data_IF_288996508398
#
_entry.id   IF_288996508398
#
_cell.length_a   1.000
_cell.length_b   1.000
_cell.length_c   1.000
_cell.angle_alpha   90.00
_cell.angle_beta   90.00
_cell.angle_gamma   90.00
#
_symmetry.space_group_name_H-M   'P 1'
#
loop_
_entity.id
_entity.type
_entity.pdbx_description
1 polymer ?
#
# COMPACT_ATOMS: atom_id res chain seq x y z
N UNK A 1 13.65 64.12 -28.23
CA UNK A 1 13.54 62.76 -28.84
C UNK A 1 13.99 61.73 -28.29
N UNK A 2 12.63 60.99 -27.74
CA UNK A 2 11.54 60.13 -28.19
C UNK A 2 11.63 58.71 -28.17
N UNK A 3 11.34 58.20 -27.59
CA UNK A 3 10.21 56.64 -27.79
C UNK A 3 11.51 55.46 -28.01
N UNK A 4 11.63 53.96 -28.04
CA UNK A 4 9.94 53.59 -27.12
C UNK A 4 10.28 52.16 -26.78
N UNK A 5 9.93 51.52 -25.83
CA UNK A 5 9.56 50.49 -25.24
C UNK A 5 9.34 48.97 -26.20
N UNK A 6 9.50 48.11 -26.05
CA UNK A 6 9.20 46.59 -26.38
C UNK A 6 9.47 45.52 -25.13
N UNK A 7 8.38 45.29 -24.69
CA UNK A 7 7.89 44.41 -23.99
C UNK A 7 8.20 42.96 -24.41
N UNK A 8 9.05 41.99 -23.75
CA UNK A 8 8.53 40.46 -24.22
C UNK A 8 8.58 39.72 -23.08
N UNK A 9 7.16 39.37 -22.78
CA UNK A 9 6.65 38.86 -21.34
C UNK A 9 7.45 37.39 -22.09
N UNK A 10 7.96 36.16 -21.38
CA UNK A 10 8.11 35.16 -21.81
C UNK A 10 7.40 34.29 -20.56
N UNK A 11 6.26 34.01 -21.82
CA UNK A 11 5.24 33.35 -20.58
C UNK A 11 5.35 32.53 -19.69
N UNK A 12 5.20 32.62 -18.43
CA UNK A 12 4.83 31.14 -16.96
C UNK A 12 4.16 30.27 -18.25
N UNK A 13 4.78 29.35 -18.84
CA UNK A 13 4.63 28.33 -18.71
C UNK A 13 4.27 27.35 -17.35
N UNK A 14 2.67 27.61 -17.15
CA UNK A 14 1.92 26.84 -16.23
C UNK A 14 2.18 25.38 -16.31
N UNK A 15 3.41 24.79 -15.69
CA UNK A 15 3.46 23.16 -15.46
C UNK A 15 2.11 23.20 -14.16
N UNK A 16 0.90 22.86 -15.07
CA UNK A 16 -0.18 22.04 -14.56
C UNK A 16 1.08 21.11 -13.66
N UNK A 17 1.04 21.27 -12.51
CA UNK A 17 0.91 19.65 -11.81
C UNK A 17 0.09 18.81 -11.87
N UNK A 18 0.53 18.21 -12.67
CA UNK A 18 -0.65 17.04 -13.07
C UNK A 18 -0.65 16.24 -11.26
N UNK A 19 -1.66 16.62 -10.45
CA UNK A 19 -1.98 16.02 -9.38
C UNK A 19 -3.14 14.60 -10.02
N UNK A 20 -2.01 13.51 -10.15
CA UNK A 20 -2.39 12.48 -10.47
C UNK A 20 -3.93 11.87 -9.86
N UNK A 21 -4.83 12.08 -10.37
CA UNK A 21 -6.26 11.97 -9.98
C UNK A 21 -6.37 10.67 -9.38
N UNK A 22 -7.14 9.92 -8.33
CA UNK A 22 -7.11 9.03 -7.42
C UNK A 22 -8.68 8.50 -8.85
N UNK A 23 -8.47 7.30 -9.18
CA UNK A 23 -9.91 6.90 -9.36
C UNK A 23 -10.64 6.80 -8.77
N UNK A 24 -12.30 6.02 -8.92
CA UNK A 24 -13.20 5.49 -8.43
C UNK A 24 -12.93 4.66 -7.36
N UNK A 25 -13.55 5.31 -5.99
CA UNK A 25 -13.25 4.54 -4.95
C UNK A 25 -15.29 3.63 -5.03
N UNK A 26 -14.89 2.24 -4.14
CA UNK A 26 -15.81 1.04 -4.38
C UNK A 26 -16.28 0.67 -2.58
N UNK A 27 -16.98 1.46 -1.77
CA UNK A 27 -16.93 0.82 -0.86
C UNK A 27 -18.30 -0.44 -0.30
N UNK A 28 -17.61 -0.89 0.34
CA UNK A 28 -18.52 -2.22 1.47
C UNK A 28 -18.81 -1.81 2.56
N UNK A 29 -20.12 -1.82 2.94
CA UNK A 29 -20.60 -1.62 4.79
C UNK A 29 -20.67 -2.66 5.09
N UNK A 30 -20.11 -2.49 6.71
CA UNK A 30 -20.12 -4.00 7.32
C UNK A 30 -21.96 -4.34 7.07
N UNK A 31 -21.85 -5.56 7.63
CA UNK A 31 -23.33 -6.09 7.69
C UNK A 31 -23.67 -6.07 9.39
N UNK A 32 -23.08 -5.88 10.09
CA UNK A 32 -23.00 -6.06 11.28
C UNK A 32 -22.65 -4.70 12.19
N UNK A 33 -22.40 -4.42 13.39
CA UNK A 33 -21.54 -3.34 14.09
C UNK A 33 -20.63 -3.11 13.49
N UNK A 34 -20.15 -1.45 12.74
CA UNK A 34 -18.79 -1.53 12.28
C UNK A 34 -17.65 -1.28 13.57
N UNK A 35 -16.78 -2.51 13.22
CA UNK A 35 -15.22 -2.13 14.16
C UNK A 35 -14.52 -1.81 13.57
N UNK A 36 -14.27 -2.40 12.33
CA UNK A 36 -12.84 -2.50 11.31
C UNK A 36 -12.88 -1.51 9.78
N UNK A 37 -12.34 -0.73 9.83
CA UNK A 37 -12.24 -0.15 8.43
C UNK A 37 -10.89 -0.58 7.76
N UNK A 38 -11.13 -1.40 6.35
CA UNK A 38 -9.60 -1.88 5.43
C UNK A 38 -9.53 -1.12 4.32
N UNK A 39 -8.89 -0.59 3.67
CA UNK A 39 -8.42 -0.34 2.47
C UNK A 39 -8.02 -1.40 1.42
N UNK A 40 -8.67 -1.63 0.72
CA UNK A 40 -7.80 -2.89 -0.06
C UNK A 40 -7.66 -1.97 -1.52
N UNK A 41 -5.89 -2.30 -1.41
CA UNK A 41 -4.95 -1.73 -3.25
C UNK A 41 -5.61 -3.22 -4.02
N UNK A 42 -5.59 -2.64 -5.28
CA UNK A 42 -5.56 -3.70 -6.50
C UNK A 42 -3.83 -3.29 -7.15
N UNK A 43 -4.40 -4.49 -7.78
CA UNK A 43 -3.14 -4.97 -8.56
C UNK A 43 -2.96 -4.09 -9.38
N UNK A 44 -1.73 -4.14 -10.56
CA UNK A 44 -1.42 -3.02 -11.46
C UNK A 44 -2.20 -2.76 -13.05
N UNK A 45 -3.11 -1.95 -13.46
CA UNK A 45 -3.68 -1.99 -14.76
C UNK A 45 -5.32 -2.90 -13.91
N UNK A 46 -5.17 -2.73 -12.96
CA UNK A 46 -6.61 -3.25 -12.29
C UNK A 46 -7.37 -2.31 -11.80
N UNK A 47 -8.80 -2.09 -11.20
CA UNK A 47 -9.66 -1.56 -10.75
C UNK A 47 -10.28 -1.47 -9.20
N UNK A 48 -10.49 -0.78 -8.29
CA UNK A 48 -10.74 -0.89 -7.24
C UNK A 48 -11.88 -2.17 -6.81
N UNK A 49 -12.99 -2.19 -7.60
CA UNK A 49 -13.76 -3.17 -8.17
C UNK A 49 -13.65 -4.79 -7.82
N UNK A 50 -12.15 -5.30 -8.01
CA UNK A 50 -11.63 -6.19 -8.02
C UNK A 50 -11.73 -6.45 -6.16
N UNK A 51 -11.80 -5.54 -5.57
CA UNK A 51 -11.65 -5.96 -4.06
C UNK A 51 -12.98 -6.97 -3.79
N UNK A 52 -13.92 -6.90 -5.16
CA UNK A 52 -15.37 -7.37 -4.11
C UNK A 52 -15.62 -9.14 -4.20
N UNK A 53 -14.23 -9.11 -3.72
CA UNK A 53 -14.28 -11.24 -3.87
C UNK A 53 -15.61 -11.53 -2.57
N UNK A 54 -16.22 -12.15 -3.03
CA UNK A 54 -17.87 -12.50 -2.09
C UNK A 54 -17.29 -12.79 -0.96
N UNK A 55 -16.01 -13.52 -0.52
CA UNK A 55 -15.57 -13.86 1.17
C UNK A 55 -15.08 -12.58 1.55
N UNK A 56 -14.19 -11.86 0.98
CA UNK A 56 -13.92 -10.53 1.74
C UNK A 56 -14.99 -9.99 2.09
N UNK A 57 -16.22 -9.75 1.48
CA UNK A 57 -17.46 -9.05 2.13
C UNK A 57 -18.57 -9.92 2.77
N UNK A 58 -18.12 -10.85 2.90
CA UNK A 58 -18.34 -11.80 4.27
C UNK A 58 -17.97 -11.80 6.03
N UNK A 59 -17.14 -10.76 6.05
CA UNK A 59 -16.95 -10.28 7.23
C UNK A 59 -17.67 -9.29 7.86
N UNK A 60 -18.53 -9.72 8.74
CA UNK A 60 -19.74 -8.97 8.52
C UNK A 60 -19.26 -7.35 9.37
N UNK A 61 -18.17 -7.29 10.20
CA UNK A 61 -18.19 -6.01 11.67
C UNK A 61 -16.71 -5.39 10.44
N UNK A 62 -16.61 -5.57 9.08
CA UNK A 62 -15.29 -5.27 8.41
C UNK A 62 -16.27 -4.04 7.64
N UNK A 63 -15.91 -2.61 7.25
CA UNK A 63 -15.81 -1.92 6.29
C UNK A 63 -14.77 -2.30 5.37
N UNK A 64 -15.01 -2.37 4.03
CA UNK A 64 -13.71 -2.39 2.96
C UNK A 64 -13.88 -1.06 2.05
N UNK A 65 -13.31 -0.10 1.37
CA UNK A 65 -12.50 0.60 0.54
C UNK A 65 -12.01 0.30 -0.11
N UNK A 66 -12.40 0.57 -1.31
CA UNK A 66 -11.55 -0.05 -2.59
C UNK A 66 -11.42 1.10 -3.58
N UNK A 67 -10.18 1.89 -3.06
CA UNK A 67 -9.92 3.32 -4.06
C UNK A 67 -9.18 2.22 -5.38
N UNK A 68 -9.66 3.22 -6.58
CA UNK A 68 -8.59 3.21 -7.87
C UNK A 68 -7.63 3.70 -8.26
N UNK A 69 -6.02 3.12 -8.23
CA UNK A 69 -5.14 4.09 -8.55
C UNK A 69 -5.02 4.77 -9.63
N UNK A 70 -4.30 6.13 -9.69
CA UNK A 70 -4.25 7.22 -10.79
C UNK A 70 -3.96 6.04 -12.06
N UNK A 71 -4.65 6.49 -12.98
CA UNK A 71 -3.93 6.11 -14.73
C UNK A 71 -2.62 7.08 -14.79
N UNK A 72 -1.38 6.23 -14.88
CA UNK A 72 -0.21 6.78 -14.83
C UNK A 72 1.04 6.14 -15.92
N UNK A 73 2.10 6.95 -16.49
CA UNK A 73 2.88 5.82 -17.69
C UNK A 73 3.77 5.16 -16.62
N UNK A 74 3.85 3.72 -16.66
CA UNK A 74 4.54 3.00 -16.41
C UNK A 74 6.31 2.25 -16.57
N UNK A 75 7.11 2.56 -16.13
CA UNK A 75 8.33 2.72 -17.00
C UNK A 75 8.79 1.08 -17.21
N UNK A 76 8.39 0.41 -16.46
CA UNK A 76 8.13 -1.41 -16.69
C UNK A 76 8.24 -1.88 -18.00
N UNK A 77 6.37 -1.25 -18.38
CA UNK A 77 5.91 -1.12 -19.47
C UNK A 77 6.31 -0.34 -20.58
N UNK A 78 7.52 0.49 -20.68
CA UNK A 78 7.80 0.48 -21.85
C UNK A 78 6.89 2.52 -21.59
N UNK A 79 6.55 2.46 -20.67
CA UNK A 79 5.65 4.22 -20.41
C UNK A 79 4.40 4.08 -20.90
N UNK A 80 3.91 2.68 -20.70
CA UNK A 80 1.85 2.46 -21.42
C UNK A 80 1.55 2.89 -19.90
N UNK A 81 0.14 3.72 -20.34
CA UNK A 81 -0.38 4.11 -19.53
C UNK A 81 -1.17 3.02 -18.81
N UNK A 82 -1.23 2.90 -17.12
CA UNK A 82 -2.50 1.74 -16.83
C UNK A 82 -2.19 2.75 -15.46
N UNK A 83 -3.21 2.00 -14.42
CA UNK A 83 -4.01 2.09 -13.13
C UNK A 83 -2.32 1.65 -11.99
N UNK A 84 -1.64 2.48 -11.73
CA UNK A 84 -0.53 2.32 -11.17
C UNK A 84 -0.36 2.99 -9.60
N UNK A 85 -0.05 2.60 -8.49
CA UNK A 85 0.35 3.52 -7.28
C UNK A 85 1.47 4.09 -7.23
N UNK A 86 2.22 3.83 -7.59
CA UNK A 86 3.56 4.19 -7.58
C UNK A 86 4.52 3.92 -9.38
N UNK A 87 4.99 4.59 -9.74
CA UNK A 87 5.96 4.17 -10.93
C UNK A 87 6.84 3.10 -10.28
N UNK A 88 6.97 2.20 -11.45
CA UNK A 88 7.69 0.77 -11.50
C UNK A 88 8.87 0.82 -12.44
N UNK A 89 9.95 0.97 -12.54
CA UNK A 89 11.22 0.89 -13.11
C UNK A 89 11.24 -0.35 -13.54
N UNK A 90 11.95 -1.21 -12.50
CA UNK A 90 12.27 -3.03 -12.66
C UNK A 90 11.99 -3.31 -11.22
N UNK A 91 11.56 -4.92 -11.48
CA UNK A 91 11.75 -5.84 -10.22
C UNK A 91 12.78 -5.94 -9.56
N UNK A 92 14.44 -5.10 -9.98
CA UNK A 92 15.52 -5.56 -8.92
C UNK A 92 15.56 -4.45 -8.14
N UNK A 93 16.16 -5.10 -7.19
CA UNK A 93 16.38 -4.63 -5.69
C UNK A 93 17.48 -3.39 -5.55
N UNK A 94 18.31 -3.48 -6.99
CA UNK A 94 19.14 -2.42 -7.31
C UNK A 94 18.29 -0.64 -7.53
N UNK A 95 16.89 -1.21 -7.49
CA UNK A 95 15.79 0.27 -8.85
C UNK A 95 16.09 1.12 -7.66
N UNK A 96 15.58 2.14 -8.17
CA UNK A 96 15.00 3.85 -7.61
C UNK A 96 13.98 3.53 -7.49
N UNK A 97 13.43 3.68 -5.57
CA UNK A 97 12.00 3.50 -5.49
C UNK A 97 11.27 4.95 -5.64
N UNK A 98 9.87 4.65 -6.25
CA UNK A 98 9.09 5.76 -6.76
C UNK A 98 8.89 6.79 -5.37
N UNK A 99 9.63 6.85 -4.34
CA UNK A 99 9.49 7.75 -3.33
C UNK A 99 7.63 8.76 -3.54
N UNK A 100 7.95 9.57 -4.33
CA UNK A 100 7.02 10.20 -4.42
C UNK A 100 5.79 9.71 -4.50
N UNK A 101 5.22 8.69 -5.35
CA UNK A 101 4.28 7.95 -6.01
C UNK A 101 4.00 6.73 -4.51
N UNK A 102 5.04 6.39 -4.39
CA UNK A 102 4.72 5.93 -2.79
C UNK A 102 4.14 6.75 -1.99
N UNK A 103 4.61 8.25 -1.38
CA UNK A 103 4.18 8.74 -0.26
C UNK A 103 3.01 9.37 -0.74
N UNK A 104 2.62 9.83 -1.91
CA UNK A 104 1.23 10.04 -2.89
C UNK A 104 -0.25 8.86 -2.49
N UNK A 105 0.49 7.73 -2.91
CA UNK A 105 -0.29 6.79 -2.23
C UNK A 105 -0.81 6.51 -0.55
N UNK A 106 0.11 6.37 -0.04
CA UNK A 106 0.29 6.13 1.75
C UNK A 106 -0.91 7.44 2.25
N UNK A 107 -0.16 8.98 1.33
CA UNK A 107 -1.07 9.87 1.86
C UNK A 107 -2.65 9.47 1.37
N UNK A 108 -3.12 9.27 0.39
CA UNK A 108 -4.31 9.20 -0.17
C UNK A 108 -5.10 7.58 0.43
N UNK A 109 -4.35 6.73 1.10
CA UNK A 109 -4.97 5.53 2.24
C UNK A 109 -5.06 6.20 3.38
N UNK A 110 -4.36 7.01 3.49
CA UNK A 110 -4.49 7.68 5.14
C UNK A 110 -5.24 8.64 5.21
N UNK A 111 -5.93 9.85 3.88
CA UNK A 111 -7.17 10.30 4.15
C UNK A 111 -8.00 9.76 4.20
N UNK A 112 -8.38 8.32 3.29
CA UNK A 112 -9.49 7.53 2.96
C UNK A 112 -9.72 6.66 4.54
N UNK A 113 -8.70 6.54 5.48
CA UNK A 113 -8.58 6.29 6.87
C UNK A 113 -9.22 7.19 7.75
N UNK A 114 -8.62 8.44 7.60
CA UNK A 114 -9.27 9.33 8.82
C UNK A 114 -10.00 9.89 8.93
N UNK A 115 -11.58 9.32 8.00
CA UNK A 115 -12.58 9.74 8.06
C UNK A 115 -13.46 8.78 9.33
N UNK A 116 -12.61 7.64 9.66
CA UNK A 116 -13.10 6.94 10.99
C UNK A 116 -13.35 7.48 12.05
N UNK A 117 -14.47 7.02 12.78
CA UNK A 117 -14.28 6.93 14.18
C UNK A 117 -12.96 6.22 15.29
N UNK A 118 -13.31 7.19 16.46
CA UNK A 118 -11.78 6.69 17.16
C UNK A 118 -11.50 5.11 17.54
N UNK A 119 -13.08 4.85 17.72
CA UNK A 119 -13.23 2.95 18.21
C UNK A 119 -13.12 2.41 17.00
N UNK A 120 -13.46 2.75 15.65
CA UNK A 120 -12.72 1.75 14.38
C UNK A 120 -11.39 1.62 14.56
N UNK A 121 -11.20 0.28 14.42
CA UNK A 121 -9.99 -0.46 14.03
C UNK A 121 -9.46 -0.16 12.75
N UNK A 122 -8.29 0.47 12.26
CA UNK A 122 -7.53 0.79 10.28
C UNK A 122 -6.76 -0.13 9.96
N UNK A 123 -6.91 -0.84 9.05
CA UNK A 123 -6.30 -1.55 8.44
C UNK A 123 -5.87 -1.38 6.80
N UNK A 124 -4.85 -1.50 5.88
CA UNK A 124 -4.92 -1.99 4.76
C UNK A 124 -4.00 -3.30 4.71
N UNK A 125 -4.70 -3.33 3.04
CA UNK A 125 -4.39 -4.77 2.64
C UNK A 125 -4.14 -4.15 1.10
N UNK A 126 -3.57 -5.16 0.27
CA UNK A 126 -3.40 -4.84 -1.29
C UNK A 126 -2.79 -6.35 -1.63
N UNK A 127 -2.55 -6.67 -3.31
CA UNK A 127 -2.26 -7.56 -3.80
C UNK A 127 -1.09 -6.83 -4.85
N UNK A 128 -0.42 -7.71 -5.00
CA UNK A 128 0.81 -7.10 -6.10
C UNK A 128 1.29 -5.98 -5.78
N UNK A 129 1.45 -5.03 -6.51
CA UNK A 129 1.45 -3.37 -6.21
C UNK A 129 0.79 -2.73 -5.52
N UNK A 130 -0.33 -2.99 -5.10
CA UNK A 130 -1.02 -2.61 -3.89
C UNK A 130 -0.59 -2.90 -2.10
N UNK A 131 -0.28 -4.61 -2.69
CA UNK A 131 0.45 -5.16 -1.55
C UNK A 131 1.97 -3.98 -0.84
N UNK A 132 2.36 -3.81 -1.88
CA UNK A 132 3.83 -2.68 -2.18
C UNK A 132 3.31 -1.71 -1.10
N UNK A 133 2.22 -1.16 -1.26
CA UNK A 133 1.74 0.22 -0.38
C UNK A 133 1.32 -0.01 0.82
N UNK A 134 0.77 -1.17 0.92
CA UNK A 134 0.12 -1.42 2.20
C UNK A 134 1.49 -1.86 2.85
N UNK A 135 2.59 -2.54 2.61
CA UNK A 135 3.86 -2.57 3.43
C UNK A 135 4.45 -1.39 3.45
N UNK A 136 4.57 -0.14 2.47
CA UNK A 136 4.81 0.80 2.94
C UNK A 136 4.39 1.63 3.44
N UNK A 137 3.06 1.73 4.00
CA UNK A 137 2.24 2.31 4.82
C UNK A 137 2.28 1.85 6.18
N UNK A 138 2.65 0.34 6.48
CA UNK A 138 3.18 -0.33 7.41
C UNK A 138 4.43 -0.01 8.33
N UNK A 139 5.61 0.53 7.12
CA UNK A 139 6.27 1.29 7.19
C UNK A 139 6.57 2.79 7.87
N UNK A 140 5.73 3.50 7.13
CA UNK A 140 5.33 4.84 7.70
C UNK A 140 4.47 5.24 9.24
N UNK A 141 3.85 4.27 9.05
CA UNK A 141 3.23 3.44 10.81
C UNK A 141 4.55 3.47 11.58
N UNK A 142 5.32 2.62 11.49
CA UNK A 142 5.81 2.31 12.66
C UNK A 142 7.18 3.51 12.78
N UNK A 143 7.94 3.93 11.64
CA UNK A 143 8.39 5.20 11.87
C UNK A 143 8.18 6.51 12.84
N UNK A 144 6.78 6.67 11.64
CA UNK A 144 6.04 7.94 12.19
C UNK A 144 5.78 9.00 11.35
N UNK A 145 6.98 8.33 9.96
CA UNK A 145 6.68 9.40 8.85
C UNK A 145 6.85 8.80 7.64
N UNK A 146 6.41 9.21 6.74
CA UNK A 146 6.43 9.53 5.41
C UNK A 146 7.86 9.26 5.20
N UNK A 147 8.10 8.81 3.90
CA UNK A 147 9.77 8.90 3.12
C UNK A 147 10.24 10.53 3.27
N UNK A 148 9.03 11.08 2.58
CA UNK A 148 9.44 12.71 2.68
C UNK A 148 9.85 13.35 4.06
N UNK A 149 9.71 12.91 4.96
CA UNK A 149 9.50 13.09 6.33
C UNK A 149 8.97 13.67 7.04
N UNK A 150 7.63 14.25 6.19
CA UNK A 150 6.01 14.47 6.78
C UNK A 150 5.69 13.19 7.72
N UNK A 151 5.12 13.82 8.84
CA UNK A 151 4.12 12.77 10.30
C UNK A 151 3.50 11.89 8.86
N UNK A 152 3.51 10.65 9.22
CA UNK A 152 2.57 10.06 8.73
C UNK A 152 1.26 9.75 10.21
N UNK A 153 -0.32 10.09 9.84
CA UNK A 153 -1.27 10.18 10.74
C UNK A 153 -1.77 9.21 11.62
N UNK A 154 -1.77 8.32 10.25
CA UNK A 154 -2.78 6.86 10.67
C UNK A 154 -2.07 5.85 11.45
N UNK A 155 -3.05 5.71 13.05
CA UNK A 155 -2.38 4.30 13.40
C UNK A 155 -2.90 3.26 13.17
N UNK A 156 -2.19 2.43 12.01
CA UNK A 156 -3.06 1.14 11.50
C UNK A 156 -2.59 0.44 12.32
N UNK A 157 -3.57 -0.53 12.48
CA UNK A 157 -4.00 -2.07 13.63
C UNK A 157 -4.01 -3.36 12.86
N UNK A 158 -3.53 -3.50 11.49
CA UNK A 158 -3.50 -4.69 11.19
C UNK A 158 -3.32 -3.88 9.48
N UNK A 159 -1.92 -5.13 8.78
CA UNK A 159 -1.37 -5.21 7.34
C UNK A 159 -1.72 -6.13 6.67
N UNK A 160 -2.17 -6.08 5.75
CA UNK A 160 -2.02 -7.70 4.74
C UNK A 160 -1.47 -7.59 3.24
N UNK A 161 -0.47 -8.09 2.87
CA UNK A 161 0.10 -7.77 1.42
C UNK A 161 0.17 -9.32 1.02
N UNK A 162 -0.51 -9.24 -0.45
CA UNK A 162 -0.77 -10.38 -1.12
C UNK A 162 0.43 -10.65 -2.41
N UNK A 163 1.20 -11.39 -2.85
CA UNK A 163 2.03 -11.51 -3.72
C UNK A 163 2.70 -10.28 -4.40
N UNK A 164 3.26 -9.64 -2.82
CA UNK A 164 3.98 -8.26 -3.14
C UNK A 164 5.67 -8.15 -2.79
N UNK A 165 5.97 -7.24 -2.49
CA UNK A 165 7.58 -6.80 -2.03
C UNK A 165 7.16 -5.53 -1.25
N UNK A 166 8.54 -5.38 -0.20
CA UNK A 166 8.47 -4.31 0.41
C UNK A 166 9.51 -3.36 -0.36
N UNK A 167 8.45 -2.20 -0.60
CA UNK A 167 9.65 -0.91 -0.93
C UNK A 167 10.45 -0.23 -0.18
N UNK A 168 11.21 0.11 -0.39
CA UNK A 168 12.00 1.04 0.22
C UNK A 168 13.16 -0.07 1.66
N UNK A 169 13.43 -0.86 1.05
CA UNK A 169 13.91 -1.81 2.57
C UNK A 169 15.07 -1.67 3.03
N UNK A 170 15.99 -0.67 2.04
CA UNK A 170 17.27 -0.94 2.63
C UNK A 170 17.94 -0.06 3.51
N UNK A 171 16.80 0.88 4.27
CA UNK A 171 17.02 1.76 5.06
C UNK A 171 16.02 1.76 6.33
N UNK A 172 14.92 0.57 6.54
CA UNK A 172 14.43 0.12 7.20
C UNK A 172 14.49 -0.01 8.42
N UNK A 173 15.78 -1.51 8.66
CA UNK A 173 16.29 -1.31 9.93
C UNK A 173 16.84 0.08 10.64
N UNK A 174 17.16 1.01 9.64
CA UNK A 174 18.39 2.10 10.87
C UNK A 174 17.04 3.22 10.92
N UNK A 175 16.09 3.34 10.08
CA UNK A 175 14.69 4.50 10.49
C UNK A 175 14.05 3.39 11.50
N UNK A 176 13.66 2.64 11.83
CA UNK A 176 13.21 1.49 12.97
C UNK A 176 13.90 1.77 14.23
N UNK A 177 15.36 1.59 13.69
CA UNK A 177 16.10 1.64 15.34
C UNK A 177 16.82 3.06 15.96
N UNK A 178 15.90 3.96 14.67
CA UNK A 178 16.49 5.86 15.11
C UNK A 178 15.57 5.92 16.64
N UNK A 179 14.67 5.23 16.63
CA UNK A 179 14.08 5.46 18.15
C UNK A 179 13.01 4.50 18.58
N UNK A 180 13.31 4.05 19.96
CA UNK A 180 12.60 3.10 21.25
C UNK A 180 10.81 3.09 20.72
N UNK A 181 10.38 4.17 20.41
CA UNK A 181 9.07 4.34 19.97
C UNK A 181 8.94 3.54 18.79
N UNK A 182 9.76 4.10 17.54
CA UNK A 182 9.50 3.04 16.16
C UNK A 182 9.41 1.75 16.04
N UNK A 183 10.30 1.58 17.04
CA UNK A 183 10.53 -0.24 17.28
C UNK A 183 9.56 -0.59 18.00
N UNK A 184 9.06 -0.02 18.95
CA UNK A 184 7.34 -0.74 19.62
C UNK A 184 6.42 -0.51 18.80
N UNK A 185 6.55 0.21 17.76
CA UNK A 185 5.26 0.61 16.59
C UNK A 185 5.47 -0.58 15.99
N UNK A 186 6.33 -0.95 15.54
CA UNK A 186 6.88 -2.09 14.59
C UNK A 186 6.82 -3.62 14.83
N UNK A 187 6.84 -3.27 16.27
CA UNK A 187 6.87 -4.90 16.79
C UNK A 187 5.83 -5.49 16.81
N UNK A 188 4.76 -4.42 17.57
CA UNK A 188 3.05 -4.22 17.81
C UNK A 188 2.52 -4.88 16.77
N UNK A 189 2.62 -3.96 15.10
CA UNK A 189 1.61 -3.90 14.33
C UNK A 189 1.77 -5.41 13.38
N UNK A 190 0.05 -6.09 13.66
CA UNK A 190 -0.03 -7.33 12.98
C UNK A 190 0.36 -7.38 11.36
N UNK A 191 1.14 -8.22 10.77
CA UNK A 191 1.77 -7.39 9.22
C UNK A 191 1.25 -9.45 8.87
N UNK A 192 0.65 -9.80 8.01
CA UNK A 192 0.44 -10.80 7.17
C UNK A 192 1.14 -10.68 5.63
N UNK A 193 1.95 -11.17 5.33
CA UNK A 193 2.14 -11.73 4.21
C UNK A 193 2.15 -13.24 3.44
N UNK A 194 1.19 -12.73 2.47
CA UNK A 194 1.17 -14.27 1.85
C UNK A 194 1.46 -14.31 0.64
N UNK A 195 1.68 -15.40 0.22
CA UNK A 195 2.98 -14.99 -1.45
C UNK A 195 2.47 -17.01 -2.85
N UNK A 196 2.44 -16.97 -3.88
CA UNK A 196 2.28 -18.12 -4.29
C UNK A 196 4.05 -18.42 -4.66
N UNK A 197 4.02 -19.86 -4.38
CA UNK A 197 5.44 -20.40 -4.93
C UNK A 197 5.98 -20.47 -6.60
N UNK A 198 4.95 -20.41 -7.22
CA UNK A 198 4.91 -20.41 -8.47
C UNK A 198 4.40 -18.97 -9.47
N UNK A 199 4.71 -18.34 -8.53
CA UNK A 199 4.06 -16.90 -9.22
C UNK A 199 5.80 -16.17 -9.72
N UNK A 200 5.25 -15.90 -11.07
CA UNK A 200 5.74 -15.84 -12.18
C UNK A 200 6.26 -14.23 -12.81
N UNK A 201 5.48 -13.73 -11.81
CA UNK A 201 5.41 -11.92 -11.70
C UNK A 201 6.27 -11.10 -10.78
N UNK A 202 6.16 -11.95 -9.57
CA UNK A 202 6.93 -11.53 -8.59
C UNK A 202 7.08 -12.44 -8.00
N UNK A 203 8.60 -12.94 -7.90
CA UNK A 203 9.02 -14.38 -7.45
C UNK A 203 9.02 -14.30 -5.96
N UNK A 204 7.90 -15.35 -5.28
CA UNK A 204 7.94 -15.59 -4.25
C UNK A 204 9.28 -15.25 -3.18
N UNK A 205 10.50 -15.42 -3.75
CA UNK A 205 11.72 -15.17 -2.69
C UNK A 205 11.89 -13.27 -2.31
N UNK A 206 11.19 -12.60 -3.71
CA UNK A 206 11.02 -11.08 -2.96
C UNK A 206 10.28 -11.23 -2.25
N UNK A 207 8.98 -11.97 -1.95
CA UNK A 207 7.94 -11.80 -0.68
C UNK A 207 8.75 -12.25 0.38
N UNK A 208 9.28 -13.46 0.01
CA UNK A 208 10.16 -13.98 1.38
C UNK A 208 11.21 -13.35 2.10
N UNK A 209 12.30 -12.63 0.96
CA UNK A 209 13.16 -11.42 1.39
C UNK A 209 12.71 -9.83 2.02
N UNK A 210 11.18 -10.14 1.52
CA UNK A 210 10.34 -8.97 2.14
C UNK A 210 10.55 -9.20 3.04
N UNK A 211 9.52 -10.28 4.07
CA UNK A 211 8.98 -10.56 5.08
C UNK A 211 10.26 -10.54 5.71
N UNK A 212 11.80 -11.42 5.60
CA UNK A 212 12.79 -11.30 6.56
C UNK A 212 13.86 -9.94 6.60
N UNK A 213 13.41 -8.75 5.57
CA UNK A 213 13.63 -7.48 6.22
C UNK A 213 13.41 -7.11 7.05
N UNK A 214 11.40 -7.14 6.91
CA UNK A 214 10.89 -6.60 8.07
C UNK A 214 10.74 -6.64 9.37
N UNK A 215 11.22 -8.31 9.29
CA UNK A 215 11.10 -9.34 10.70
C UNK A 215 12.75 -8.35 11.43
N UNK A 216 13.93 -8.31 10.26
CA UNK A 216 15.03 -7.79 10.96
C UNK A 216 14.88 -6.43 11.42
N UNK A 217 14.06 -5.91 10.83
CA UNK A 217 14.05 -4.45 11.34
C UNK A 217 12.93 -3.92 12.35
N UNK A 218 12.48 -5.28 12.85
CA UNK A 218 11.86 -5.59 14.21
C UNK A 218 10.10 -5.55 14.33
N UNK A 219 9.93 -6.24 12.95
CA UNK A 219 8.70 -6.40 13.05
C UNK A 219 8.01 -7.78 13.70
N UNK A 220 8.05 -7.81 14.65
CA UNK A 220 7.93 -9.04 15.69
C UNK A 220 6.63 -9.97 15.17
N UNK A 221 5.50 -9.09 14.72
CA UNK A 221 3.99 -9.98 14.85
C UNK A 221 3.70 -9.52 13.39
N UNK A 222 4.47 -10.46 12.77
CA UNK A 222 5.00 -10.92 11.28
C UNK A 222 4.27 -12.16 11.09
N UNK A 223 3.81 -12.45 10.17
CA UNK A 223 3.30 -13.91 9.45
C UNK A 223 3.62 -13.63 7.83
N UNK A 224 3.96 -14.88 7.53
CA UNK A 224 4.57 -15.29 6.31
C UNK A 224 3.93 -16.71 5.98
N UNK A 225 3.17 -16.61 4.34
CA UNK A 225 2.10 -17.94 4.46
C UNK A 225 2.81 -17.82 2.89
N UNK A 226 3.34 -19.41 2.76
CA UNK A 226 3.07 -19.70 1.18
C UNK A 226 2.14 -20.71 0.52
N UNK A 227 1.78 -20.99 -0.70
CA UNK A 227 0.82 -21.48 -1.22
C UNK A 227 1.49 -22.10 -2.53
N UNK A 228 1.80 -23.53 -2.30
CA UNK A 228 2.71 -24.29 -3.26
C UNK A 228 2.30 -23.86 -4.68
N UNK A 229 1.04 -23.56 -5.18
CA UNK A 229 0.67 -23.79 -6.62
C UNK A 229 -0.01 -22.46 -7.06
N UNK A 230 -0.03 -21.60 -6.32
CA UNK A 230 -0.32 -20.91 -6.48
C UNK A 230 0.73 -19.52 -7.32
N UNK A 231 -0.04 -18.41 -8.89
CA UNK A 231 0.97 -17.91 -9.06
C UNK A 231 0.54 -16.31 -9.02
N UNK A 232 0.63 -15.83 -10.34
CA UNK A 232 0.24 -14.06 -9.63
C UNK A 232 -1.01 -13.55 -9.51
N UNK A 233 -1.86 -14.46 -8.72
CA UNK A 233 -3.79 -14.54 -8.55
C UNK A 233 -3.93 -14.63 -6.95
N UNK A 234 -5.25 -14.31 -6.82
CA UNK A 234 -5.85 -14.60 -5.46
C UNK A 234 -6.75 -16.15 -5.89
N UNK A 235 -6.50 -16.92 -4.59
CA UNK A 235 -7.18 -18.33 -4.52
C UNK A 235 -8.19 -17.93 -3.38
N UNK A 236 -9.51 -18.70 -3.38
CA UNK A 236 -10.56 -18.64 -2.24
C UNK A 236 -9.59 -19.38 -0.22
N UNK A 237 -8.65 -20.14 -0.64
CA UNK A 237 -7.81 -20.84 0.16
C UNK A 237 -6.96 -19.65 1.18
N UNK A 238 -6.88 -19.09 0.87
CA UNK A 238 -6.08 -17.85 0.38
C UNK A 238 -6.59 -16.59 1.29
N UNK A 239 -7.83 -16.50 0.52
CA UNK A 239 -8.25 -15.16 1.01
C UNK A 239 -9.53 -15.91 2.33
N UNK A 240 -9.98 -17.24 2.11
CA UNK A 240 -9.93 -17.77 3.83
C UNK A 240 -9.10 -17.25 4.74
N UNK A 241 -7.58 -17.45 4.62
CA UNK A 241 -7.13 -17.67 5.88
C UNK A 241 -7.02 -15.64 6.14
N UNK A 242 -7.02 -15.06 4.73
CA UNK A 242 -6.97 -13.90 5.61
C UNK A 242 -7.89 -13.44 6.04
N UNK A 243 -9.05 -13.74 5.78
CA UNK A 243 -10.56 -13.23 6.48
C UNK A 243 -10.29 -13.50 7.81
N UNK A 244 -9.70 -15.00 7.95
CA UNK A 244 -9.69 -15.55 9.36
C UNK A 244 -9.07 -14.98 10.58
N UNK A 245 -7.36 -14.27 9.94
CA UNK A 245 -6.51 -13.43 10.33
C UNK A 245 -7.16 -12.20 11.01
N UNK A 246 -7.50 -11.36 9.66
CA UNK A 246 -8.02 -10.39 10.14
C UNK A 246 -9.27 -10.25 11.38
N UNK A 247 -10.23 -11.31 11.14
CA UNK A 247 -10.93 -11.36 12.28
C UNK A 247 -10.31 -11.66 13.50
N UNK A 248 -9.27 -12.56 13.76
CA UNK A 248 -8.63 -12.70 14.88
C UNK A 248 -7.84 -11.28 15.23
N UNK A 249 -7.04 -10.72 14.48
CA UNK A 249 -6.31 -9.84 15.06
C UNK A 249 -7.47 -8.54 15.21
N UNK A 250 -7.98 -8.08 14.66
CA UNK A 250 -8.98 -7.22 14.60
C UNK A 250 -9.85 -7.31 15.89
N UNK A 251 -10.06 -8.49 16.29
CA UNK A 251 -11.65 -8.82 17.18
C UNK A 251 -13.11 -8.20 16.42
N UNK A 252 -13.13 -9.02 15.41
CA UNK A 252 -13.89 -8.54 14.66
C UNK A 252 -14.94 -9.59 14.01
#
# INVERSE_FOLDING_TARGET
MSYNNSNLGSGSRNARRNVSEFGRTFVVMPKGTHQATIVWLHGIGEKGSRCLHPVLTSTPLIKWICPSAPTRQVTLFGGYPCTAWFNVESMSEDACDDLEGLDASATHVANLLSNEPDDVKLGIAGFSIGAAVALYSATCRAVGQYGNGNRYPINLSATVALSGWLPTSRNLRNRVGASQEAARRAASLPTLLCHGQVDDVVDCKIGEKSAQTMYSAGFQNLTFRTYNRLGHYTIIEEINDVCSWLIACLGA
#
